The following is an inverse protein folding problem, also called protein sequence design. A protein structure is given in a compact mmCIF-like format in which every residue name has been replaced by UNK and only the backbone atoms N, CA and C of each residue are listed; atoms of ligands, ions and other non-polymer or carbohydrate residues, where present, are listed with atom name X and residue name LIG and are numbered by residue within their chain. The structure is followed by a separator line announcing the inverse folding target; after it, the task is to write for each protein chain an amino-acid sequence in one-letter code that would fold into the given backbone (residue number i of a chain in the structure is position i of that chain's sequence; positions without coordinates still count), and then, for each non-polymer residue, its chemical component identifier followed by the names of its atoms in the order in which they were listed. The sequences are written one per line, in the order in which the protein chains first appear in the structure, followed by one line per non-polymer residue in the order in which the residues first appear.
data_IF_254675574173
#
_entry.id   IF_254675574173
#
_cell.length_a   1.000
_cell.length_b   1.000
_cell.length_c   1.000
_cell.angle_alpha   90.00
_cell.angle_beta   90.00
_cell.angle_gamma   90.00
#
_symmetry.space_group_name_H-M   'P 1'
#
loop_
_entity.id
_entity.type
_entity.pdbx_description
1 polymer ?
#
# COMPACT_ATOMS: atom_id res chain seq x y z
N UNK A 1 -10.00 -53.84 37.82
CA UNK A 1 -9.95 -53.77 39.15
C UNK A 1 -8.31 -53.11 38.58
N UNK A 2 -7.95 -52.01 39.62
CA UNK A 2 -6.45 -51.37 39.68
C UNK A 2 -5.89 -52.28 40.85
N UNK A 3 -4.40 -52.38 39.78
CA UNK A 3 -3.64 -52.72 40.46
C UNK A 3 -2.82 -51.75 41.64
N UNK A 4 -2.61 -51.58 42.35
CA UNK A 4 -1.74 -50.84 43.75
C UNK A 4 -1.02 -51.12 44.04
N UNK A 5 0.74 -50.21 43.78
CA UNK A 5 1.71 -50.54 44.13
C UNK A 5 1.78 -48.86 45.49
N UNK A 6 1.83 -49.76 46.65
CA UNK A 6 2.27 -48.45 47.86
C UNK A 6 3.74 -48.40 48.10
N UNK A 7 4.54 -47.30 47.73
CA UNK A 7 5.54 -46.53 47.83
C UNK A 7 5.76 -45.49 48.94
N UNK A 8 7.08 -45.92 49.40
CA UNK A 8 7.58 -44.48 50.35
C UNK A 8 8.94 -43.82 49.31
N UNK A 9 8.80 -42.75 49.35
CA UNK A 9 9.72 -41.92 48.69
C UNK A 9 10.18 -40.68 48.99
N UNK A 10 11.59 -41.15 49.08
CA UNK A 10 12.44 -39.95 50.10
C UNK A 10 12.57 -38.79 49.12
N UNK A 11 13.07 -37.64 49.53
CA UNK A 11 12.99 -36.24 48.70
C UNK A 11 15.32 -35.80 49.10
N UNK A 12 15.63 -36.96 50.58
CA UNK A 12 16.84 -36.79 51.36
C UNK A 12 18.08 -38.18 51.20
N UNK A 13 17.23 -39.57 51.13
CA UNK A 13 17.28 -40.86 50.58
C UNK A 13 17.58 -41.65 49.95
N UNK A 14 18.47 -42.13 49.02
CA UNK A 14 17.83 -43.10 47.93
C UNK A 14 16.76 -43.88 48.35
N UNK A 15 15.88 -43.95 47.32
CA UNK A 15 15.38 -45.00 46.94
C UNK A 15 15.03 -46.08 47.00
N UNK A 16 16.21 -46.92 47.63
CA UNK A 16 16.93 -48.24 46.79
C UNK A 16 16.26 -49.19 47.70
N UNK A 17 15.01 -48.98 48.87
CA UNK A 17 14.40 -50.35 49.59
C UNK A 17 12.99 -49.86 49.08
N UNK A 18 12.88 -50.00 47.93
CA UNK A 18 11.13 -50.06 47.55
C UNK A 18 11.17 -51.47 46.97
N UNK A 19 9.65 -52.23 47.26
CA UNK A 19 9.60 -53.09 46.68
C UNK A 19 9.55 -52.97 44.83
N UNK A 20 9.95 -54.28 44.57
CA UNK A 20 10.01 -54.25 42.77
C UNK A 20 8.65 -53.97 42.56
N UNK A 21 8.60 -53.11 41.54
CA UNK A 21 7.33 -52.83 40.41
C UNK A 21 7.01 -52.89 39.44
N UNK A 22 6.62 -54.17 39.13
CA UNK A 22 6.42 -54.49 37.84
C UNK A 22 5.26 -54.36 37.26
N UNK A 23 5.44 -53.79 36.24
CA UNK A 23 3.75 -53.08 35.28
C UNK A 23 3.80 -54.05 34.26
N UNK A 24 2.92 -53.92 33.60
CA UNK A 24 2.94 -54.82 31.89
C UNK A 24 2.65 -53.45 31.20
N UNK A 25 3.57 -53.56 30.18
CA UNK A 25 3.05 -52.64 28.97
C UNK A 25 1.88 -52.49 27.94
N UNK A 26 1.06 -51.22 28.02
CA UNK A 26 -0.14 -50.77 27.52
C UNK A 26 -1.60 -51.23 28.41
N UNK A 27 -0.86 -51.50 29.78
CA UNK A 27 -1.97 -51.33 30.41
C UNK A 27 -2.54 -50.59 31.70
N UNK A 28 -3.52 -49.93 30.43
CA UNK A 28 -3.61 -48.22 30.78
C UNK A 28 -4.55 -48.44 31.86
N UNK A 29 -4.86 -46.99 32.46
CA UNK A 29 -6.06 -46.86 33.39
C UNK A 29 -5.69 -47.95 34.81
N UNK A 30 -5.10 -48.85 34.69
CA UNK A 30 -5.01 -50.08 35.90
C UNK A 30 -3.36 -49.70 36.69
N UNK A 31 -2.83 -49.42 36.73
CA UNK A 31 -1.72 -49.48 37.48
C UNK A 31 -1.13 -48.01 37.94
N UNK A 32 -1.66 -48.06 39.21
CA UNK A 32 -1.48 -47.48 40.21
C UNK A 32 -0.51 -47.18 41.00
N UNK A 33 0.17 -46.01 41.42
CA UNK A 33 1.45 -45.89 42.20
C UNK A 33 0.53 -45.19 43.12
N UNK A 34 0.78 -45.74 44.71
CA UNK A 34 -0.04 -44.76 46.04
C UNK A 34 1.31 -44.42 46.65
N UNK A 35 1.82 -43.64 46.44
CA UNK A 35 2.63 -42.43 47.13
C UNK A 35 2.89 -42.04 48.06
N UNK A 36 3.67 -42.24 49.12
CA UNK A 36 3.84 -41.55 50.51
C UNK A 36 5.24 -40.24 50.27
N UNK A 37 4.96 -39.13 50.27
CA UNK A 37 6.81 -38.30 50.12
C UNK A 37 7.31 -38.00 51.47
N UNK A 38 8.34 -38.27 51.82
CA UNK A 38 8.98 -38.31 52.66
C UNK A 38 10.40 -37.45 53.00
N UNK A 39 10.56 -36.55 53.74
CA UNK A 39 11.74 -35.58 54.18
C UNK A 39 12.24 -36.49 55.66
N UNK A 40 13.51 -36.66 55.84
CA UNK A 40 14.28 -37.42 56.81
C UNK A 40 13.32 -38.20 57.30
N UNK A 41 12.88 -38.92 56.86
CA UNK A 41 11.85 -40.13 57.11
C UNK A 41 10.51 -39.87 57.80
N UNK A 42 10.13 -38.52 57.25
CA UNK A 42 8.48 -37.86 58.11
C UNK A 42 7.68 -37.25 56.62
N UNK A 43 6.73 -37.75 56.95
CA UNK A 43 5.56 -37.05 55.75
C UNK A 43 6.26 -35.82 55.37
N UNK A 44 6.26 -35.15 54.11
CA UNK A 44 6.33 -34.01 53.60
C UNK A 44 5.27 -33.11 53.26
N UNK A 45 4.78 -31.99 53.65
CA UNK A 45 3.20 -31.22 53.05
C UNK A 45 4.15 -30.80 51.91
N UNK A 46 2.77 -31.23 51.00
CA UNK A 46 2.87 -30.69 49.42
C UNK A 46 1.62 -29.64 49.07
N UNK A 47 1.37 -29.12 49.97
CA UNK A 47 -0.09 -28.27 50.30
C UNK A 47 -0.69 -27.18 48.57
N UNK A 48 0.59 -26.66 48.12
CA UNK A 48 0.89 -25.42 47.76
C UNK A 48 1.53 -25.93 46.49
N UNK A 49 1.81 -27.26 46.23
CA UNK A 49 2.62 -27.81 45.05
C UNK A 49 2.14 -28.84 44.03
N UNK A 50 2.01 -28.58 42.88
CA UNK A 50 1.71 -29.80 41.94
C UNK A 50 2.85 -30.90 41.48
N UNK A 51 2.44 -31.78 41.77
CA UNK A 51 3.36 -32.89 41.94
C UNK A 51 3.44 -33.84 40.11
N UNK A 52 4.45 -33.60 39.67
CA UNK A 52 4.51 -34.47 38.77
C UNK A 52 5.81 -35.52 38.36
N UNK A 53 4.73 -36.38 37.61
CA UNK A 53 5.67 -37.83 37.34
C UNK A 53 6.90 -37.67 36.29
N UNK A 54 7.81 -37.57 36.62
CA UNK A 54 8.89 -37.67 35.74
C UNK A 54 9.77 -39.22 35.39
N UNK A 55 9.83 -39.68 34.22
CA UNK A 55 10.68 -40.23 33.83
C UNK A 55 11.91 -40.39 32.91
N UNK A 56 12.89 -40.98 33.08
CA UNK A 56 14.00 -40.71 32.83
C UNK A 56 14.36 -41.52 32.33
N UNK A 57 13.92 -41.82 30.70
CA UNK A 57 14.13 -43.18 29.52
C UNK A 57 15.91 -43.57 29.56
N UNK A 58 16.19 -44.81 29.17
CA UNK A 58 17.39 -45.24 29.32
C UNK A 58 18.21 -44.74 27.74
N UNK A 59 19.37 -44.17 27.63
CA UNK A 59 20.84 -44.53 27.21
C UNK A 59 20.32 -44.29 25.49
N UNK A 60 18.97 -44.28 24.68
CA UNK A 60 19.29 -44.52 23.05
C UNK A 60 19.01 -43.23 22.99
N UNK A 61 19.66 -42.37 23.01
CA UNK A 61 19.94 -41.09 21.67
C UNK A 61 18.40 -40.54 21.20
N UNK A 62 18.17 -39.35 22.31
CA UNK A 62 17.32 -38.06 22.26
C UNK A 62 15.82 -38.45 22.07
N UNK A 63 15.45 -39.82 22.95
CA UNK A 63 13.75 -39.89 23.02
C UNK A 63 13.69 -40.24 24.60
N UNK A 64 12.98 -39.54 25.06
CA UNK A 64 12.04 -40.63 26.29
C UNK A 64 11.92 -39.65 28.04
N UNK A 65 11.78 -38.62 27.92
CA UNK A 65 11.05 -37.57 28.43
C UNK A 65 9.74 -37.89 28.83
N UNK A 66 8.88 -38.65 29.72
CA UNK A 66 7.91 -38.84 29.86
C UNK A 66 7.62 -37.93 31.03
N UNK A 67 7.00 -36.43 30.96
CA UNK A 67 6.25 -35.48 32.08
C UNK A 67 4.88 -35.82 32.22
N UNK A 68 4.29 -35.87 33.24
CA UNK A 68 2.78 -35.82 33.79
C UNK A 68 2.53 -35.40 34.78
N UNK A 69 1.35 -34.65 34.63
CA UNK A 69 0.86 -33.69 35.73
C UNK A 69 -0.25 -34.85 36.91
N UNK A 70 -0.06 -34.91 38.12
CA UNK A 70 -0.64 -35.82 39.12
C UNK A 70 -1.76 -34.87 39.61
N UNK A 71 -2.82 -35.51 39.41
CA UNK A 71 -3.70 -34.85 39.76
C UNK A 71 -4.65 -35.13 41.06
N UNK A 72 -4.32 -36.32 41.24
CA UNK A 72 -4.83 -37.07 42.38
C UNK A 72 -4.02 -37.04 43.81
N UNK A 73 -4.55 -35.98 44.26
CA UNK A 73 -3.70 -35.48 45.97
C UNK A 73 -4.67 -36.04 46.73
N UNK A 74 -4.12 -36.91 47.81
CA UNK A 74 -5.37 -37.74 48.86
C UNK A 74 -4.85 -36.92 50.28
N UNK A 75 -3.86 -36.70 50.21
CA UNK A 75 -3.25 -35.67 51.84
C UNK A 75 -2.38 -35.07 51.61
N UNK A 76 -2.30 -33.83 51.39
CA UNK A 76 -1.65 -32.65 51.03
C UNK A 76 -0.79 -32.61 52.22
N UNK A 77 -1.13 -32.71 53.51
CA UNK A 77 -0.23 -32.14 54.51
C UNK A 77 0.56 -33.30 54.66
N UNK A 78 -0.06 -34.84 54.71
CA UNK A 78 1.01 -36.06 54.41
C UNK A 78 2.02 -36.38 53.30
N UNK A 79 1.60 -35.57 52.68
CA UNK A 79 2.28 -35.96 51.18
C UNK A 79 2.16 -36.95 50.62
N UNK A 80 0.37 -37.34 50.59
CA UNK A 80 0.00 -38.65 49.74
C UNK A 80 -0.84 -38.04 48.57
N UNK A 81 -0.12 -38.64 47.41
CA UNK A 81 -1.16 -38.88 46.12
C UNK A 81 -1.12 -40.31 45.56
N UNK A 82 -1.93 -40.24 44.51
CA UNK A 82 -1.95 -41.51 43.50
C UNK A 82 -1.65 -41.13 42.19
N UNK A 83 -0.94 -41.68 41.61
CA UNK A 83 -0.56 -41.83 40.04
C UNK A 83 -1.22 -42.84 39.47
N UNK A 84 -1.70 -42.64 38.15
CA UNK A 84 -1.99 -43.96 37.42
C UNK A 84 -1.18 -44.20 35.87
N UNK A 85 -0.36 -45.02 35.83
CA UNK A 85 0.61 -45.12 34.56
C UNK A 85 -0.16 -44.83 33.08
N UNK A 86 0.43 -44.00 32.69
CA UNK A 86 -0.45 -44.04 31.09
C UNK A 86 0.66 -44.56 30.55
N UNK A 87 0.19 -44.44 29.24
CA UNK A 87 0.68 -45.68 28.31
C UNK A 87 2.36 -45.28 27.89
N UNK A 88 2.65 -43.64 27.83
CA UNK A 88 4.29 -43.18 27.74
C UNK A 88 4.99 -43.46 28.96
N UNK A 89 4.69 -43.75 30.09
CA UNK A 89 5.52 -43.95 31.39
C UNK A 89 5.55 -45.45 31.30
N UNK A 90 4.94 -46.35 30.17
CA UNK A 90 5.01 -47.58 29.96
C UNK A 90 5.86 -47.86 28.55
N UNK A 91 6.19 -47.20 27.88
CA UNK A 91 6.56 -47.10 26.60
C UNK A 91 7.84 -48.32 26.58
N UNK A 92 9.01 -47.67 27.28
CA UNK A 92 10.40 -48.50 27.53
C UNK A 92 10.55 -49.47 27.95
N UNK A 93 10.03 -50.86 27.51
CA UNK A 93 10.24 -52.84 28.19
C UNK A 93 11.74 -52.70 28.69
N UNK A 94 11.72 -53.47 30.19
CA UNK A 94 12.64 -53.61 31.49
C UNK A 94 12.68 -52.08 32.21
N UNK A 95 13.56 -52.19 33.01
CA UNK A 95 13.59 -51.30 33.83
C UNK A 95 13.84 -49.79 33.28
N UNK A 96 13.15 -48.91 34.01
CA UNK A 96 13.15 -47.31 33.90
C UNK A 96 13.22 -46.60 35.27
N UNK A 97 13.56 -45.41 35.52
CA UNK A 97 14.37 -44.65 35.89
C UNK A 97 13.38 -43.49 36.43
N UNK A 98 12.58 -43.28 37.50
CA UNK A 98 11.55 -42.04 37.68
C UNK A 98 11.70 -41.25 38.46
N UNK A 99 10.93 -40.23 39.11
CA UNK A 99 10.97 -39.57 40.24
C UNK A 99 9.82 -38.52 40.20
N UNK A 100 9.28 -37.92 40.97
CA UNK A 100 8.42 -36.76 42.03
C UNK A 100 9.04 -35.71 41.76
N UNK A 101 8.79 -34.21 40.74
CA UNK A 101 8.79 -33.27 40.78
C UNK A 101 7.35 -32.64 41.20
N UNK A 102 8.10 -31.85 42.64
CA UNK A 102 7.13 -30.64 43.00
C UNK A 102 7.05 -29.38 42.55
N UNK A 103 6.16 -29.18 41.98
CA UNK A 103 6.20 -27.25 41.41
C UNK A 103 5.43 -26.42 42.05
N UNK A 104 5.67 -25.26 41.79
CA UNK A 104 4.79 -23.71 41.99
C UNK A 104 4.53 -22.99 40.51
N UNK A 105 3.51 -23.12 40.52
CA UNK A 105 2.89 -22.19 39.00
C UNK A 105 2.82 -20.68 39.64
N UNK A 106 4.04 -19.96 39.20
CA UNK A 106 4.17 -18.72 39.30
C UNK A 106 3.08 -17.82 38.68
N UNK A 107 3.28 -16.70 38.78
CA UNK A 107 2.10 -15.36 38.38
C UNK A 107 2.41 -15.61 36.71
N UNK A 108 3.39 -15.81 36.22
CA UNK A 108 3.59 -15.65 34.52
C UNK A 108 3.42 -17.37 34.15
N UNK A 109 2.35 -17.72 34.96
CA UNK A 109 1.94 -19.02 34.52
C UNK A 109 3.43 -20.15 33.85
N UNK A 110 4.37 -20.13 34.57
CA UNK A 110 5.67 -20.76 34.66
C UNK A 110 5.69 -22.10 35.84
N UNK A 111 6.02 -23.28 35.38
CA UNK A 111 6.48 -23.86 36.39
C UNK A 111 7.75 -23.96 36.98
N UNK A 112 7.77 -23.88 38.76
CA UNK A 112 9.32 -23.52 39.35
C UNK A 112 9.27 -24.57 39.61
N UNK A 113 10.23 -25.98 39.73
CA UNK A 113 10.38 -26.95 40.78
C UNK A 113 10.71 -26.54 42.37
N UNK A 114 10.41 -26.65 43.28
CA UNK A 114 10.64 -26.23 44.81
C UNK A 114 11.63 -27.81 45.08
N UNK A 115 11.05 -28.68 44.96
CA UNK A 115 12.08 -30.09 45.06
C UNK A 115 11.53 -30.89 44.36
N UNK A 116 12.59 -31.98 44.38
CA UNK A 116 12.13 -33.88 43.88
C UNK A 116 12.47 -34.72 44.54
N UNK A 117 11.26 -35.76 44.69
CA UNK A 117 12.04 -37.03 45.08
C UNK A 117 13.73 -37.42 44.68
N UNK A 118 13.87 -38.46 45.16
CA UNK A 118 15.22 -39.10 44.46
C UNK A 118 14.46 -39.88 43.70
N UNK A 119 15.55 -40.71 43.14
CA UNK A 119 14.72 -41.31 41.73
C UNK A 119 15.04 -42.71 42.21
N UNK A 120 13.74 -43.56 41.34
CA UNK A 120 13.66 -45.04 42.20
C UNK A 120 13.56 -45.92 41.06
N UNK A 121 13.43 -47.00 40.76
CA UNK A 121 13.27 -47.73 39.54
C UNK A 121 12.37 -48.51 39.75
N UNK A 122 11.50 -48.78 38.46
CA UNK A 122 10.34 -49.58 38.03
C UNK A 122 10.59 -50.76 36.44
N UNK A 123 9.81 -51.98 36.56
CA UNK A 123 10.14 -52.09 35.24
C UNK A 123 8.62 -52.77 34.94
N UNK A 124 9.02 -52.49 33.73
CA UNK A 124 7.95 -52.61 32.37
C UNK A 124 8.37 -54.19 31.86
N UNK A 125 7.17 -54.99 31.81
CA UNK A 125 7.28 -56.30 30.60
C UNK A 125 6.53 -56.03 29.93
N UNK A 126 6.95 -56.94 28.95
CA UNK A 126 5.96 -56.30 27.54
C UNK A 126 5.03 -56.88 27.69
N UNK A 127 3.98 -56.74 26.49
CA UNK A 127 2.59 -56.90 26.53
C UNK A 127 2.55 -57.83 25.22
N UNK A 128 1.51 -58.73 24.91
CA UNK A 128 1.40 -59.14 23.64
C UNK A 128 0.97 -57.91 22.50
N UNK A 129 0.46 -57.34 22.55
CA UNK A 129 0.47 -56.04 21.82
C UNK A 129 1.43 -54.68 22.12
N UNK A 130 2.19 -55.42 20.51
CA UNK A 130 3.61 -54.61 20.72
C UNK A 130 3.29 -53.07 19.09
N UNK A 131 3.15 -52.16 19.85
CA UNK A 131 2.76 -50.94 19.19
C UNK A 131 3.92 -49.92 18.70
N UNK A 132 5.68 -50.83 19.17
CA UNK A 132 6.68 -50.00 18.99
C UNK A 132 7.21 -48.79 19.78
N UNK A 133 7.67 -48.51 20.12
CA UNK A 133 8.38 -47.24 20.98
C UNK A 133 7.90 -46.30 19.64
N UNK A 134 6.54 -45.01 20.41
CA UNK A 134 6.46 -43.89 19.82
C UNK A 134 7.08 -42.64 20.38
N UNK A 135 7.97 -42.55 19.19
CA UNK A 135 8.97 -41.20 19.58
C UNK A 135 8.25 -40.23 20.08
N UNK A 136 8.97 -39.33 21.16
CA UNK A 136 8.50 -37.92 21.47
C UNK A 136 7.28 -37.82 22.04
N UNK A 137 7.61 -37.96 23.71
CA UNK A 137 6.31 -37.75 24.78
C UNK A 137 6.65 -36.03 25.03
N UNK A 138 6.74 -34.95 24.20
CA UNK A 138 6.25 -33.77 24.91
C UNK A 138 4.72 -33.56 24.67
N UNK A 139 4.32 -34.00 26.19
CA UNK A 139 2.85 -33.73 26.88
C UNK A 139 3.60 -32.72 27.50
N UNK A 140 3.92 -31.31 27.03
CA UNK A 140 3.52 -29.66 27.12
C UNK A 140 2.20 -29.66 27.81
N UNK A 141 2.31 -29.40 29.14
CA UNK A 141 0.26 -29.43 29.69
C UNK A 141 -0.10 -28.13 28.49
N UNK A 142 -1.63 -28.70 28.04
CA UNK A 142 -2.17 -27.59 27.37
C UNK A 142 -1.94 -26.49 27.73
N UNK A 143 -1.93 -26.35 28.92
CA UNK A 143 -1.71 -25.23 29.47
C UNK A 143 -0.59 -24.56 29.41
N UNK A 144 0.70 -24.99 29.01
CA UNK A 144 1.49 -23.95 28.83
C UNK A 144 1.35 -24.05 27.13
N UNK A 145 1.15 -25.03 26.63
CA UNK A 145 0.58 -24.53 25.08
C UNK A 145 -0.11 -23.02 24.52
N UNK A 146 -1.75 -23.40 25.77
CA UNK A 146 -1.89 -22.10 25.37
C UNK A 146 -1.87 -20.84 26.48
N UNK A 147 -0.79 -21.04 27.09
CA UNK A 147 0.31 -19.72 27.60
C UNK A 147 0.76 -19.31 26.46
N UNK A 148 1.86 -19.60 25.84
CA UNK A 148 2.36 -19.05 24.53
C UNK A 148 1.52 -18.66 23.60
N UNK A 149 0.68 -19.22 23.35
CA UNK A 149 -1.00 -18.92 22.41
C UNK A 149 -1.11 -17.54 23.34
N UNK A 150 -1.81 -17.39 23.96
CA UNK A 150 -2.34 -16.23 24.83
C UNK A 150 -0.74 -15.03 24.46
N UNK A 151 0.06 -15.44 25.04
CA UNK A 151 1.60 -14.45 24.98
C UNK A 151 1.22 -13.65 23.89
N UNK A 152 1.60 -15.11 22.62
CA UNK A 152 1.66 -14.62 21.13
C UNK A 152 0.55 -13.56 20.92
N UNK A 153 -0.83 -13.76 21.02
CA UNK A 153 -1.96 -13.26 20.90
C UNK A 153 -1.76 -11.18 21.58
N UNK A 154 -1.59 -11.63 22.80
CA UNK A 154 -1.05 -10.37 23.28
C UNK A 154 -0.22 -9.68 22.62
N UNK A 155 1.03 -10.24 22.38
CA UNK A 155 2.26 -9.06 21.64
C UNK A 155 1.40 -8.85 20.58
N UNK A 156 1.03 -9.90 19.79
CA UNK A 156 0.79 -9.20 18.51
C UNK A 156 -0.30 -8.03 18.53
N UNK A 157 -1.35 -7.71 19.41
CA UNK A 157 -2.05 -6.92 19.21
C UNK A 157 -1.41 -5.60 20.14
N UNK A 158 -0.53 -5.82 20.85
CA UNK A 158 0.35 -4.85 21.30
C UNK A 158 0.91 -3.91 20.08
N UNK A 159 1.65 -4.27 19.41
CA UNK A 159 2.15 -4.26 17.98
C UNK A 159 1.57 -3.55 16.90
N UNK A 160 0.50 -4.38 16.81
CA UNK A 160 -0.85 -3.66 16.03
C UNK A 160 -1.08 -2.58 16.60
N UNK A 161 -1.59 -2.17 17.68
CA UNK A 161 -2.24 -0.75 18.14
C UNK A 161 -0.91 0.48 18.00
N UNK A 162 0.31 -0.09 18.22
CA UNK A 162 1.43 0.40 18.54
C UNK A 162 1.70 0.85 16.72
N UNK A 163 1.67 0.01 15.88
CA UNK A 163 1.85 0.24 14.64
C UNK A 163 0.68 1.22 13.66
N UNK A 164 -0.74 0.56 14.21
CA UNK A 164 -1.68 1.87 14.07
C UNK A 164 -2.09 3.12 14.27
N UNK A 165 -0.99 3.48 15.70
CA UNK A 165 -0.63 4.97 15.91
C UNK A 165 0.01 5.88 14.83
N UNK A 166 1.43 4.87 14.85
CA UNK A 166 2.33 5.72 13.91
C UNK A 166 1.79 5.74 12.49
N UNK A 167 1.27 5.06 11.92
CA UNK A 167 0.29 4.96 10.66
C UNK A 167 -0.83 6.04 10.94
N UNK A 168 -1.72 6.27 11.73
CA UNK A 168 -2.41 7.47 12.15
C UNK A 168 -1.75 8.92 11.72
N UNK A 169 -0.68 8.82 12.28
CA UNK A 169 0.22 9.68 13.26
C UNK A 169 0.80 10.53 11.51
N UNK A 170 1.66 9.66 10.63
CA UNK A 170 2.42 9.57 9.29
C UNK A 170 0.78 9.81 8.31
N UNK A 171 -0.27 9.65 8.41
CA UNK A 171 -1.24 9.76 8.05
C UNK A 171 -1.96 11.47 8.20
N UNK A 172 -2.13 11.97 8.86
CA UNK A 172 -2.39 12.95 9.92
C UNK A 172 -1.26 14.11 8.90
N UNK A 173 0.10 13.64 9.07
CA UNK A 173 1.18 14.90 8.26
C UNK A 173 0.92 15.10 6.82
N UNK A 174 0.98 13.81 6.31
CA UNK A 174 0.64 13.44 5.17
C UNK A 174 -0.13 14.60 4.57
N UNK A 175 -1.47 14.27 5.08
CA UNK A 175 -2.67 15.51 4.93
C UNK A 175 -2.39 16.87 5.57
N UNK A 176 -1.32 17.37 6.38
CA UNK A 176 -1.26 18.92 6.17
C UNK A 176 -0.25 19.35 5.49
N UNK A 177 0.48 18.79 4.92
CA UNK A 177 1.31 19.09 4.02
C UNK A 177 0.55 18.92 2.47
N UNK A 178 -0.26 18.18 2.21
CA UNK A 178 -1.01 18.28 1.61
C UNK A 178 -1.70 19.31 1.21
N UNK A 179 -2.30 19.92 2.52
CA UNK A 179 -3.36 20.90 2.06
C UNK A 179 -2.41 22.14 2.33
N UNK A 180 -1.08 22.43 3.12
CA UNK A 180 -0.23 23.35 2.90
C UNK A 180 0.15 23.70 1.17
N UNK A 181 0.65 22.78 0.48
CA UNK A 181 0.93 22.82 -0.67
C UNK A 181 -0.51 23.43 -1.72
N UNK A 182 -1.55 22.76 -1.26
CA UNK A 182 -2.57 23.20 -2.12
C UNK A 182 -2.90 25.09 -2.09
N UNK A 183 -2.69 25.25 -0.24
CA UNK A 183 -2.78 26.99 -0.25
C UNK A 183 -1.66 26.98 -0.44
N UNK A 184 -0.36 26.74 -1.29
CA UNK A 184 0.39 27.65 -1.31
C UNK A 184 0.47 27.77 -2.63
N UNK A 185 -0.16 26.65 -3.23
CA UNK A 185 -0.12 27.06 -5.09
C UNK A 185 -1.34 27.87 -5.70
N UNK A 186 -2.78 27.75 -4.76
CA UNK A 186 -3.31 28.53 -4.94
C UNK A 186 -3.10 30.12 -4.75
N UNK A 187 -2.29 30.48 -3.58
CA UNK A 187 -1.76 32.10 -3.80
C UNK A 187 -0.71 32.18 -4.52
N UNK A 188 0.05 31.35 -5.15
CA UNK A 188 0.73 31.41 -6.10
C UNK A 188 0.08 31.60 -7.60
N UNK A 189 -1.04 31.26 -8.11
CA UNK A 189 -1.93 31.02 -8.64
C UNK A 189 -2.37 32.59 -9.08
N UNK A 190 -2.76 32.62 -7.40
CA UNK A 190 -3.96 34.16 -7.31
C UNK A 190 -2.94 35.41 -7.91
N UNK A 191 -2.27 35.16 -7.20
CA UNK A 191 -0.76 36.43 -7.80
C UNK A 191 -0.05 36.25 -8.69
N UNK A 192 -0.03 35.16 -9.68
CA UNK A 192 0.15 35.36 -10.98
C UNK A 192 -0.96 35.57 -12.02
N UNK A 193 -1.94 35.52 -12.26
CA UNK A 193 -3.43 35.88 -12.42
C UNK A 193 -3.50 37.55 -12.31
N UNK A 194 -3.51 37.98 -11.11
CA UNK A 194 -3.13 39.26 -10.38
C UNK A 194 -2.09 40.18 -11.57
N UNK A 195 -0.94 39.39 -11.24
CA UNK A 195 0.06 40.31 -12.51
C UNK A 195 -0.16 40.19 -13.68
N UNK A 196 -0.45 39.31 -14.52
CA UNK A 196 -0.95 38.46 -15.93
C UNK A 196 -2.21 39.93 -15.89
N UNK A 197 -3.01 40.09 -15.14
CA UNK A 197 -4.16 40.64 -15.53
C UNK A 197 -3.96 42.35 -15.54
N UNK A 198 -3.32 42.75 -14.64
CA UNK A 198 -2.54 44.34 -14.82
C UNK A 198 -1.74 44.16 -16.12
N UNK A 199 -1.11 43.22 -16.25
CA UNK A 199 0.35 43.47 -17.38
C UNK A 199 -0.56 43.51 -18.90
N UNK A 200 -1.76 42.91 -18.93
CA UNK A 200 -2.77 42.49 -19.69
C UNK A 200 -3.34 44.30 -19.94
N UNK A 201 -3.59 44.70 -18.97
CA UNK A 201 -4.81 46.20 -19.10
C UNK A 201 -3.60 47.17 -19.62
N UNK A 202 -2.73 47.15 -18.82
CA UNK A 202 -1.51 48.30 -19.38
C UNK A 202 -1.20 48.27 -20.78
N UNK A 203 -1.02 46.88 -21.20
CA UNK A 203 -0.81 46.65 -22.64
C UNK A 203 -1.60 46.96 -23.64
N UNK A 204 -2.66 47.00 -23.29
CA UNK A 204 -4.35 46.82 -23.69
C UNK A 204 -4.51 48.46 -23.91
N UNK A 205 -4.03 49.28 -22.42
CA UNK A 205 -3.91 51.03 -22.59
C UNK A 205 -3.32 51.36 -23.27
N UNK A 206 -1.77 51.15 -23.79
CA UNK A 206 -0.73 51.77 -24.75
C UNK A 206 -1.19 51.64 -25.94
N UNK A 207 -2.42 49.97 -26.55
CA UNK A 207 -2.59 49.75 -27.52
C UNK A 207 -3.58 51.03 -27.97
N UNK A 208 -5.20 50.80 -26.57
CA UNK A 208 -5.79 52.12 -27.17
C UNK A 208 -5.37 53.35 -27.61
N UNK A 209 -4.12 54.13 -26.46
CA UNK A 209 -3.45 55.22 -26.97
C UNK A 209 -2.85 54.90 -28.18
N UNK A 210 -1.95 54.44 -28.78
CA UNK A 210 -1.68 54.45 -30.61
C UNK A 210 -2.74 54.61 -31.67
N UNK A 211 -3.87 53.97 -30.94
CA UNK A 211 -5.01 53.52 -31.74
C UNK A 211 -6.27 54.62 -31.39
N UNK A 212 -5.45 55.62 -30.85
CA UNK A 212 -6.66 56.83 -30.35
C UNK A 212 -7.17 57.48 -31.78
N UNK A 213 -8.44 58.70 -31.38
CA UNK A 213 -9.49 58.72 -32.49
C UNK A 213 -8.66 60.28 -33.63
N UNK A 214 -7.39 60.47 -33.07
CA UNK A 214 -6.80 61.51 -33.77
C UNK A 214 -5.95 60.50 -34.62
N UNK A 215 -4.74 59.51 -34.33
CA UNK A 215 -4.28 58.98 -35.30
C UNK A 215 -5.06 58.05 -36.13
N UNK A 216 -6.12 57.20 -35.98
CA UNK A 216 -6.81 56.16 -36.31
C UNK A 216 -7.60 57.31 -38.09
N UNK A 217 -8.50 58.29 -37.56
CA UNK A 217 -8.47 59.29 -38.06
C UNK A 217 -7.57 59.51 -39.00
N UNK A 218 -6.34 60.08 -38.52
CA UNK A 218 -5.29 60.89 -39.60
C UNK A 218 -4.80 59.77 -40.30
N UNK A 219 -4.82 58.66 -40.25
CA UNK A 219 -4.28 57.35 -41.46
C UNK A 219 -5.44 57.41 -42.41
N UNK A 220 -7.05 57.39 -41.87
CA UNK A 220 -7.76 57.42 -42.91
C UNK A 220 -7.52 58.68 -43.96
N UNK A 221 -7.16 59.91 -43.33
CA UNK A 221 -6.93 61.09 -44.50
C UNK A 221 -6.52 60.96 -44.96
N UNK A 222 -4.77 60.15 -44.27
CA UNK A 222 -3.98 60.16 -45.04
C UNK A 222 -4.08 58.86 -46.37
N UNK A 223 -5.17 58.30 -46.36
CA UNK A 223 -5.47 56.72 -47.21
C UNK A 223 -6.23 57.49 -48.20
N UNK A 224 -7.14 58.04 -47.99
CA UNK A 224 -7.71 58.91 -48.73
C UNK A 224 -7.47 60.03 -50.14
N UNK A 225 -6.36 60.80 -48.87
CA UNK A 225 -5.52 61.98 -49.64
C UNK A 225 -4.41 60.83 -50.43
N UNK A 226 -3.62 59.90 -50.22
CA UNK A 226 -3.22 58.64 -51.62
C UNK A 226 -4.02 58.63 -52.56
N UNK A 227 -5.29 58.13 -52.04
CA UNK A 227 -6.18 57.39 -53.30
C UNK A 227 -6.50 59.12 -54.34
N UNK A 228 -6.20 59.57 -53.82
CA UNK A 228 -6.55 60.97 -54.33
C UNK A 228 -4.94 61.32 -55.52
N UNK A 229 -4.56 61.42 -55.05
CA UNK A 229 -3.08 61.86 -55.14
C UNK A 229 -2.26 60.79 -56.38
N UNK A 230 -2.69 58.87 -56.21
CA UNK A 230 -2.33 58.34 -57.56
C UNK A 230 -3.07 57.94 -58.35
N UNK A 231 -4.69 58.69 -58.64
CA UNK A 231 -5.43 58.69 -59.58
C UNK A 231 -5.73 59.51 -61.04
N UNK A 232 -4.46 60.48 -60.60
CA UNK A 232 -4.56 61.43 -61.78
C UNK A 232 -3.23 61.08 -62.76
N UNK A 233 -3.71 60.45 -64.18
CA UNK A 233 -2.40 60.74 -64.85
C UNK A 233 -1.95 62.06 -65.11
N UNK A 234 -0.71 62.83 -64.40
CA UNK A 234 0.08 64.02 -65.04
C UNK A 234 -0.52 64.44 -66.44
N UNK A 235 -0.86 65.59 -67.11
CA UNK A 235 -1.06 66.29 -68.18
C UNK A 235 0.96 66.83 -68.91
N UNK A 236 1.07 65.59 -69.89
CA UNK A 236 2.09 66.17 -70.72
C UNK A 236 2.15 66.21 -72.02
N UNK A 237 2.84 66.77 -72.86
CA UNK A 237 2.72 66.98 -74.07
C UNK A 237 3.75 65.93 -74.40
N UNK A 238 3.47 64.95 -75.51
CA UNK A 238 4.55 63.89 -76.08
C UNK A 238 4.57 63.96 -77.54
N UNK A 239 5.91 63.90 -78.16
CA UNK A 239 6.37 64.09 -79.50
C UNK A 239 6.35 63.17 -80.34
N UNK A 240 5.55 61.37 -79.68
CA UNK A 240 5.66 60.07 -79.66
C UNK A 240 4.55 59.69 -79.73
N UNK A 241 3.88 58.89 -80.95
CA UNK A 241 2.85 58.08 -80.81
C UNK A 241 3.11 56.95 -79.17
N UNK A 242 2.57 57.05 -78.02
CA UNK A 242 2.53 55.90 -77.34
C UNK A 242 1.25 55.33 -77.16
N UNK A 243 1.05 53.84 -76.44
CA UNK A 243 -0.39 53.89 -75.60
C UNK A 243 -0.31 53.96 -74.61
N UNK A 244 -1.04 54.22 -74.49
CA UNK A 244 -1.74 54.55 -73.12
C UNK A 244 -2.69 53.34 -72.80
N UNK A 245 -2.50 52.54 -71.89
CA UNK A 245 -3.10 51.33 -71.53
C UNK A 245 -3.52 51.80 -70.05
N UNK A 246 -5.16 52.47 -69.80
CA UNK A 246 -5.57 52.33 -68.07
C UNK A 246 -6.56 51.03 -68.38
N UNK A 247 -6.51 49.93 -67.76
CA UNK A 247 -6.97 48.86 -67.15
C UNK A 247 -8.18 49.07 -66.19
N UNK A 248 -7.76 50.27 -65.84
CA UNK A 248 -9.11 50.85 -65.23
C UNK A 248 -10.04 51.91 -65.13
N UNK A 249 -9.72 52.36 -66.18
CA UNK A 249 -10.96 53.81 -66.81
C UNK A 249 -12.47 53.52 -66.35
N UNK A 250 -12.75 52.47 -66.32
CA UNK A 250 -14.36 52.34 -66.21
C UNK A 250 -14.90 52.52 -64.41
N UNK A 251 -13.54 52.58 -63.74
CA UNK A 251 -13.71 52.78 -62.55
C UNK A 251 -13.74 54.16 -61.47
N UNK A 252 -13.19 54.91 -62.63
CA UNK A 252 -13.31 56.93 -62.52
C UNK A 252 -13.69 57.16 -63.40
N UNK A 253 -14.33 56.75 -64.59
CA UNK A 253 -15.83 57.78 -65.74
C UNK A 253 -16.97 56.67 -66.07
N UNK A 254 -17.67 57.36 -65.64
CA UNK A 254 -19.03 56.84 -66.41
C UNK A 254 -19.34 56.95 -67.96
N UNK A 255 -19.12 55.31 -68.59
CA UNK A 255 -19.29 55.55 -70.01
C UNK A 255 -20.95 55.32 -69.90
N UNK A 256 -21.60 55.88 -70.82
CA UNK A 256 -23.11 55.59 -71.23
C UNK A 256 -23.12 55.44 -72.70
N UNK A 257 -23.75 54.54 -72.54
CA UNK A 257 -24.28 53.83 -74.49
C UNK A 257 -25.13 54.38 -74.80
N UNK A 258 -24.91 55.07 -75.85
CA UNK A 258 -26.09 56.05 -76.72
C UNK A 258 -26.26 54.98 -77.79
N UNK A 259 -25.72 54.31 -78.22
CA UNK A 259 -26.38 53.34 -79.45
C UNK A 259 -25.72 52.19 -79.49
N UNK A 260 -26.43 51.55 -80.37
CA UNK A 260 -25.68 50.31 -81.20
C UNK A 260 -25.22 50.53 -82.75
N UNK A 261 -24.67 50.31 -83.71
CA UNK A 261 -24.42 49.84 -84.70
C UNK A 261 -24.14 48.71 -84.76
N UNK A 262 -24.51 48.09 -85.94
CA UNK A 262 -24.97 46.64 -86.20
C UNK A 262 -24.03 46.25 -87.83
N UNK A 263 -22.19 46.35 -87.70
CA UNK A 263 -21.61 45.83 -88.90
C UNK A 263 -21.10 44.34 -89.10
N UNK A 264 -20.88 44.11 -90.49
CA UNK A 264 -20.78 42.43 -90.70
C UNK A 264 -19.09 42.40 -90.39
N UNK A 265 -18.89 41.30 -89.58
CA UNK A 265 -17.33 40.77 -89.00
C UNK A 265 -16.97 40.92 -90.50
N UNK A 266 -15.56 41.69 -90.45
CA UNK A 266 -14.32 41.87 -90.99
C UNK A 266 -13.71 43.10 -91.21
N UNK A 267 -12.81 43.43 -90.30
CA UNK A 267 -12.06 44.06 -89.93
C UNK A 267 -11.57 44.31 -89.18
N UNK A 268 -10.53 44.66 -88.33
CA UNK A 268 -9.96 45.73 -87.00
C UNK A 268 -10.35 47.29 -87.20
N UNK A 269 -10.74 47.84 -87.37
CA UNK A 269 -11.01 49.00 -87.14
C UNK A 269 -9.72 49.68 -86.10
N UNK A 270 -8.93 50.67 -86.82
CA UNK A 270 -7.65 51.10 -86.36
C UNK A 270 -8.14 52.49 -86.06
N UNK A 271 -9.12 53.05 -84.48
CA UNK A 271 -9.83 54.24 -84.63
C UNK A 271 -8.84 55.15 -83.65
N UNK A 272 -8.32 56.13 -84.34
CA UNK A 272 -7.70 57.45 -83.83
C UNK A 272 -8.69 58.15 -83.57
N UNK A 273 -8.88 59.02 -82.53
CA UNK A 273 -8.98 59.87 -81.71
C UNK A 273 -8.06 60.99 -81.35
N UNK A 274 -9.01 62.48 -82.53
CA UNK A 274 -7.79 63.03 -81.92
C UNK A 274 -9.21 64.52 -81.31
N UNK A 275 -8.31 64.75 -79.81
CA UNK A 275 -8.87 65.96 -78.97
C UNK A 275 -8.88 67.12 -79.07
N UNK A 276 -9.56 67.87 -80.01
CA UNK A 276 -9.95 69.10 -80.12
C UNK A 276 -10.59 69.81 -79.15
N UNK A 277 -10.65 70.84 -77.99
CA UNK A 277 -10.91 72.25 -77.30
C UNK A 277 -11.98 71.59 -76.41
N UNK A 278 -11.65 72.31 -75.40
CA UNK A 278 -12.27 71.74 -73.57
C UNK A 278 -13.85 72.39 -73.92
N UNK A 279 -14.42 73.09 -75.67
CA UNK A 279 -15.81 73.36 -75.27
C UNK A 279 -17.04 72.46 -75.81
N UNK A 280 -16.71 71.01 -76.12
CA UNK A 280 -17.98 70.25 -76.40
C UNK A 280 -17.58 68.74 -75.90
N UNK A 281 -18.66 68.71 -75.20
CA UNK A 281 -18.77 67.73 -74.57
C UNK A 281 -19.68 66.56 -75.16
N UNK A 282 -18.94 66.34 -76.76
CA UNK A 282 -18.95 65.62 -77.83
C UNK A 282 -18.28 64.96 -78.35
N UNK A 283 -17.75 63.55 -78.56
CA UNK A 283 -17.11 63.22 -79.40
C UNK A 283 -17.73 62.85 -80.53
N UNK A 284 -16.92 63.41 -81.57
CA UNK A 284 -17.23 63.01 -83.37
C UNK A 284 -16.20 62.03 -83.95
N UNK A 285 -16.90 60.75 -84.31
CA UNK A 285 -16.11 59.97 -85.22
C UNK A 285 -16.07 59.97 -86.73
N UNK A 286 -14.75 59.89 -86.89
CA UNK A 286 -15.17 60.79 -88.74
C UNK A 286 -14.33 59.19 -89.13
N UNK A 287 -14.63 58.62 -90.39
CA UNK A 287 -14.16 57.40 -90.83
C UNK A 287 -12.60 57.93 -91.85
N UNK A 288 -11.28 57.45 -91.50
CA UNK A 288 -10.60 57.94 -91.85
C UNK A 288 -9.66 56.34 -92.79
N UNK A 289 -10.45 56.70 -93.82
CA UNK A 289 -9.81 55.22 -94.20
C UNK A 289 -10.25 53.95 -94.53
N UNK A 290 -10.12 53.14 -95.37
CA UNK A 290 -10.69 51.86 -95.56
C UNK A 290 -9.16 51.14 -95.67
N UNK A 291 -8.90 49.91 -95.39
CA UNK A 291 -8.19 49.01 -95.71
C UNK A 291 -9.32 48.31 -96.84
#
# INVERSE_FOLDING_TARGET
MSIVYPIFLSITQPNDNIPLIMIRQFDEGTQVLDVTVTEHGKPKDISNLTPFFCVKQGHHAGLGLSEQKVVKIIDAKKGKLQYTLTNYDMQNVGENTAYFSFRELQKDLSWRQQFSTRDFAYQVKESIYDEGIKDSNYIWTFEEILRYFTEWVKTCQEIYDDWYIVAQEELQRIIAEFQSWITTNQERFDQWTTVQRAEFDKWFATIKEILNENTAGNLLNLIEELKQAHFTLKSGETSVLRTIRDDKFSLNHSVTKLGTVTHKKEASALVVAEIDSEKQNTFFIRKVGSV
#
